data_IF_015238400623
#
_entry.id   IF_015238400623
#
_cell.length_a   1.000
_cell.length_b   1.000
_cell.length_c   1.000
_cell.angle_alpha   90.00
_cell.angle_beta   90.00
_cell.angle_gamma   90.00
#
_symmetry.space_group_name_H-M   'P 1'
#
loop_
_entity.id
_entity.type
_entity.pdbx_description
1 polymer ?
#
# COMPACT_ATOMS: atom_id res chain seq x y z
N UNK A 1 16.62 -12.02 11.63
CA UNK A 1 16.16 -10.56 10.62
C UNK A 1 17.04 -9.48 10.94
N UNK A 2 18.01 -9.19 10.34
CA UNK A 2 18.96 -7.56 10.38
C UNK A 2 18.02 -6.36 10.24
N UNK A 3 17.77 -6.03 11.27
CA UNK A 3 17.44 -4.20 11.48
C UNK A 3 17.31 -3.41 10.61
N UNK A 4 16.99 -2.82 9.64
CA UNK A 4 17.59 -1.88 8.66
C UNK A 4 17.10 -0.60 9.35
N UNK A 5 17.52 0.52 9.10
CA UNK A 5 17.53 1.80 9.23
C UNK A 5 15.91 2.53 9.81
N UNK A 6 15.48 2.01 8.73
CA UNK A 6 14.07 1.94 7.98
C UNK A 6 12.86 1.30 8.61
N UNK A 7 13.05 0.07 9.27
CA UNK A 7 12.36 -0.96 10.02
C UNK A 7 11.00 -1.32 9.76
N UNK A 8 11.31 -1.31 8.70
CA UNK A 8 9.92 -1.84 7.37
C UNK A 8 9.28 -3.51 8.19
N UNK A 9 8.28 -4.06 8.83
CA UNK A 9 8.15 -5.08 8.82
C UNK A 9 7.95 -5.76 7.67
N UNK A 10 8.53 -7.26 7.87
CA UNK A 10 8.22 -8.26 7.08
C UNK A 10 6.37 -8.26 6.67
N UNK A 11 6.25 -7.97 5.36
CA UNK A 11 4.95 -8.56 4.64
C UNK A 11 4.48 -9.69 3.90
N UNK A 12 3.77 -10.29 4.18
CA UNK A 12 3.43 -11.57 3.49
C UNK A 12 2.80 -10.87 1.70
N UNK A 13 3.96 -11.74 1.10
CA UNK A 13 3.65 -11.56 -0.15
C UNK A 13 2.42 -11.69 -0.86
N UNK A 14 1.73 -10.74 -1.45
CA UNK A 14 0.22 -11.15 -2.38
C UNK A 14 0.38 -12.41 -3.46
N UNK A 15 -0.04 -13.49 -3.60
CA UNK A 15 -0.16 -14.20 -4.46
C UNK A 15 0.22 -14.13 -5.79
N UNK A 16 -0.63 -12.84 -6.64
CA UNK A 16 0.35 -12.40 -7.91
C UNK A 16 1.31 -11.71 -7.69
N UNK A 17 1.78 -11.18 -6.76
CA UNK A 17 3.71 -10.43 -6.45
C UNK A 17 4.03 -11.71 -6.36
N UNK A 18 3.77 -12.55 -5.62
CA UNK A 18 4.89 -13.65 -5.29
C UNK A 18 5.17 -14.49 -7.22
N UNK A 19 4.03 -14.83 -8.11
CA UNK A 19 4.07 -15.10 -9.72
C UNK A 19 5.21 -14.37 -10.22
N UNK A 20 4.79 -12.59 -10.22
CA UNK A 20 5.74 -12.03 -10.66
C UNK A 20 7.38 -12.38 -10.40
N UNK A 21 7.81 -12.34 -8.99
CA UNK A 21 8.70 -12.40 -8.67
C UNK A 21 9.64 -14.28 -8.72
N UNK A 22 8.85 -15.17 -8.72
CA UNK A 22 9.13 -16.15 -9.85
C UNK A 22 9.79 -16.12 -11.02
N UNK A 23 9.10 -15.65 -11.80
CA UNK A 23 9.03 -15.27 -12.84
C UNK A 23 10.19 -13.97 -13.54
N UNK A 24 10.29 -13.53 -12.52
CA UNK A 24 11.84 -12.61 -12.34
C UNK A 24 12.33 -13.10 -12.22
N UNK A 25 12.71 -14.43 -11.17
CA UNK A 25 14.24 -15.18 -10.66
C UNK A 25 14.49 -15.88 -11.41
N UNK A 26 13.89 -16.27 -13.01
CA UNK A 26 13.87 -17.25 -13.70
C UNK A 26 14.99 -16.46 -14.51
N UNK A 27 14.77 -14.87 -15.16
CA UNK A 27 15.70 -13.87 -15.91
C UNK A 27 16.19 -12.95 -15.65
N UNK A 28 16.20 -12.25 -14.06
CA UNK A 28 16.46 -10.71 -13.72
C UNK A 28 17.25 -11.56 -12.49
N UNK A 29 18.47 -10.20 -12.60
CA UNK A 29 19.47 -10.73 -10.97
C UNK A 29 18.78 -9.63 -10.54
N UNK A 30 18.56 -8.58 -10.47
CA UNK A 30 17.21 -8.08 -9.40
C UNK A 30 16.18 -7.36 -10.04
N UNK A 31 15.11 -7.44 -8.93
CA UNK A 31 13.77 -7.27 -9.17
C UNK A 31 13.53 -5.55 -9.83
N UNK A 32 13.91 -4.99 -9.81
CA UNK A 32 14.05 -3.83 -10.74
C UNK A 32 15.79 -3.70 -11.68
N UNK A 33 15.86 -3.76 -12.44
CA UNK A 33 17.10 -3.74 -13.22
C UNK A 33 16.43 -3.26 -14.87
N UNK A 34 17.87 -2.22 -15.28
CA UNK A 34 17.57 -1.39 -16.39
C UNK A 34 18.88 -1.66 -17.38
N UNK A 35 19.03 -2.95 -18.07
CA UNK A 35 19.79 -3.23 -19.19
C UNK A 35 21.13 -4.33 -18.33
N UNK A 36 20.37 -4.93 -17.35
CA UNK A 36 21.04 -5.86 -16.20
C UNK A 36 21.54 -5.50 -14.50
N UNK A 37 21.71 -3.71 -14.75
CA UNK A 37 22.27 -3.32 -13.38
C UNK A 37 20.92 -3.10 -12.72
N UNK A 38 21.11 -3.06 -11.13
CA UNK A 38 20.07 -2.57 -10.32
C UNK A 38 19.74 -1.02 -10.56
N UNK A 39 18.49 -0.71 -10.86
CA UNK A 39 18.32 0.37 -10.80
C UNK A 39 18.55 1.03 -9.15
N UNK A 40 19.10 2.09 -8.91
CA UNK A 40 19.46 3.13 -7.74
C UNK A 40 18.39 3.96 -7.50
N UNK A 41 17.74 4.60 -8.39
CA UNK A 41 16.78 5.66 -8.38
C UNK A 41 15.36 5.36 -9.14
N UNK A 42 14.43 5.47 -8.89
CA UNK A 42 13.23 5.57 -10.08
C UNK A 42 12.84 6.88 -9.90
N UNK A 43 13.17 7.61 -9.87
CA UNK A 43 12.94 8.94 -10.00
C UNK A 43 12.86 9.67 -11.48
N UNK A 44 13.44 8.97 -12.17
CA UNK A 44 13.68 9.52 -13.74
C UNK A 44 12.56 9.30 -14.10
N UNK A 45 12.47 7.73 -14.17
CA UNK A 45 11.29 7.00 -14.88
C UNK A 45 10.37 7.37 -14.25
N UNK A 46 9.45 7.75 -12.61
CA UNK A 46 8.29 7.87 -12.26
C UNK A 46 8.04 9.26 -12.73
N UNK A 47 8.64 10.35 -12.99
CA UNK A 47 8.44 11.65 -13.46
C UNK A 47 8.19 11.27 -15.18
N UNK A 48 8.79 10.55 -15.63
CA UNK A 48 8.17 10.02 -17.32
C UNK A 48 6.39 9.88 -17.48
N UNK A 49 6.99 8.77 -16.21
CA UNK A 49 5.33 7.78 -16.43
C UNK A 49 4.14 8.93 -15.90
N UNK A 50 4.39 9.56 -14.88
CA UNK A 50 3.69 10.53 -14.36
C UNK A 50 2.92 11.25 -15.08
N UNK A 51 4.16 12.48 -16.41
CA UNK A 51 3.74 13.33 -17.40
C UNK A 51 2.89 12.48 -17.90
N UNK A 52 3.20 11.28 -18.70
CA UNK A 52 2.74 10.23 -19.67
C UNK A 52 1.68 10.13 -19.33
N UNK A 53 1.14 9.91 -18.38
CA UNK A 53 -0.10 9.14 -17.97
C UNK A 53 -1.07 10.59 -17.56
N UNK A 54 -0.37 11.84 -17.44
CA UNK A 54 -1.36 13.48 -17.33
C UNK A 54 -1.73 13.45 -15.73
N UNK A 55 -0.73 12.63 -15.09
CA UNK A 55 -0.97 12.43 -13.41
C UNK A 55 -1.04 13.69 -12.48
N UNK A 56 -0.77 14.98 -12.54
CA UNK A 56 -0.69 16.29 -11.81
C UNK A 56 -0.28 15.89 -10.25
N UNK A 57 0.90 16.07 -9.49
CA UNK A 57 0.78 15.76 -8.04
C UNK A 57 1.15 14.62 -7.52
N UNK A 58 0.67 13.53 -8.58
CA UNK A 58 0.67 12.25 -8.11
C UNK A 58 2.60 11.55 -7.76
N UNK A 59 2.62 11.42 -6.60
CA UNK A 59 4.17 10.83 -5.98
C UNK A 59 4.13 9.00 -5.95
N UNK A 60 5.21 8.59 -5.73
CA UNK A 60 5.10 7.06 -5.33
C UNK A 60 4.31 6.46 -4.33
N UNK A 61 4.17 8.07 -3.53
CA UNK A 61 3.47 7.78 -1.98
C UNK A 61 1.83 8.19 -2.05
N UNK A 62 1.53 8.13 -3.12
CA UNK A 62 0.15 8.14 -3.20
C UNK A 62 -0.30 6.86 -3.94
N UNK A 63 0.65 5.69 -4.17
CA UNK A 63 0.69 4.44 -4.87
C UNK A 63 0.14 3.68 -3.23
N UNK A 64 0.73 4.46 -2.25
CA UNK A 64 0.46 3.59 -1.03
C UNK A 64 -0.64 3.48 -0.26
N UNK A 65 -0.89 5.61 -0.36
CA UNK A 65 -2.40 5.86 0.10
C UNK A 65 -3.31 5.47 -0.83
N UNK A 66 -3.37 4.90 -1.89
CA UNK A 66 -4.61 4.54 -2.87
C UNK A 66 -4.70 2.46 -2.60
N UNK A 67 -3.41 2.04 -2.03
CA UNK A 67 -3.48 0.69 -1.57
C UNK A 67 -4.44 0.66 0.06
N UNK A 68 -3.73 1.54 0.62
CA UNK A 68 -4.31 1.68 1.87
C UNK A 68 -6.03 1.77 1.80
N UNK A 69 -6.31 2.91 0.94
CA UNK A 69 -7.81 3.06 0.71
C UNK A 69 -8.56 2.00 0.37
N UNK A 70 -8.08 1.41 -0.47
CA UNK A 70 -8.98 0.04 -0.85
C UNK A 70 -8.82 -1.46 0.20
N UNK A 71 -7.73 -1.37 1.31
CA UNK A 71 -7.62 -2.11 2.20
C UNK A 71 -8.93 -1.79 2.81
N UNK A 72 -8.73 -0.66 3.16
CA UNK A 72 -10.31 0.14 4.11
C UNK A 72 -11.20 -0.33 3.41
N UNK A 73 -11.83 0.01 2.61
CA UNK A 73 -13.02 0.04 1.78
C UNK A 73 -13.39 -1.99 2.18
N UNK A 74 -11.98 -2.46 1.90
CA UNK A 74 -12.44 -4.30 1.65
C UNK A 74 -12.87 -4.64 3.13
N UNK A 75 -12.85 -3.76 4.16
CA UNK A 75 -13.16 -4.20 5.45
C UNK A 75 -12.02 -4.46 6.09
N UNK A 76 -10.87 -4.43 5.78
CA UNK A 76 -9.56 -4.77 6.31
C UNK A 76 -9.66 -4.57 8.07
N UNK A 77 -9.10 -5.30 9.22
CA UNK A 77 -9.07 -4.91 10.15
C UNK A 77 -7.73 -3.67 10.84
N UNK A 78 -7.87 -2.77 11.31
CA UNK A 78 -6.97 -1.82 11.63
C UNK A 78 -5.68 -2.01 11.84
N UNK A 79 -5.67 -3.26 12.61
CA UNK A 79 -4.15 -4.21 13.29
C UNK A 79 -3.27 -4.31 11.76
N UNK A 80 -4.68 -5.41 11.37
CA UNK A 80 -3.96 -5.73 9.98
C UNK A 80 -3.46 -4.94 8.70
N UNK A 81 -4.13 -4.02 8.90
CA UNK A 81 -3.50 -3.02 7.70
C UNK A 81 -2.57 -2.29 7.91
N UNK A 82 -2.46 -1.79 9.36
CA UNK A 82 -1.00 -1.26 10.30
C UNK A 82 -0.21 -1.65 9.92
N UNK A 83 0.14 -3.17 10.64
CA UNK A 83 1.47 -4.15 9.79
C UNK A 83 1.16 -4.21 8.65
N UNK A 84 0.63 -4.23 7.65
CA UNK A 84 0.65 -4.78 5.78
C UNK A 84 1.81 -3.34 5.83
N UNK A 85 0.80 -2.55 5.76
CA UNK A 85 1.45 -1.09 5.35
C UNK A 85 2.52 -0.34 6.21
N UNK A 86 2.80 -1.17 7.03
CA UNK A 86 4.30 -0.44 7.60
C UNK A 86 3.82 1.26 8.66
N UNK A 87 2.30 1.12 9.33
CA UNK A 87 1.84 2.55 9.59
C UNK A 87 1.19 1.87 11.00
N UNK A 88 0.83 3.33 11.86
CA UNK A 88 0.03 3.12 13.19
C UNK A 88 -1.17 3.09 13.04
N UNK A 89 -1.80 1.82 13.56
CA UNK A 89 -3.47 2.14 13.88
C UNK A 89 -3.91 3.43 14.10
N UNK A 90 -3.77 4.25 14.46
CA UNK A 90 -3.81 6.28 14.97
C UNK A 90 -4.32 6.59 13.10
N UNK A 91 -2.80 6.33 12.98
CA UNK A 91 -2.43 6.85 11.02
C UNK A 91 -3.99 6.66 10.79
N UNK A 92 -4.54 5.22 11.07
CA UNK A 92 -5.39 4.38 9.80
C UNK A 92 -6.42 5.43 10.01
N UNK A 93 -6.98 5.31 11.58
CA UNK A 93 -7.88 5.84 12.10
C UNK A 93 -8.49 7.25 11.61
N UNK A 94 -7.14 8.41 11.66
CA UNK A 94 -7.57 9.22 11.52
C UNK A 94 -7.72 9.77 10.04
N UNK A 95 -6.70 9.08 9.17
CA UNK A 95 -6.80 9.91 7.64
C UNK A 95 -7.34 8.42 6.61
N UNK A 96 -7.97 7.12 7.28
CA UNK A 96 -8.06 6.27 6.02
C UNK A 96 -9.93 5.62 6.73
N UNK A 97 -10.23 5.75 7.93
CA UNK A 97 -11.08 4.95 8.36
C UNK A 97 -12.30 4.86 8.10
N UNK A 98 -12.86 6.54 7.53
CA UNK A 98 -14.18 6.74 7.04
C UNK A 98 -14.28 6.04 5.88
N UNK A 99 -13.43 5.41 5.24
CA UNK A 99 -13.31 4.74 3.49
C UNK A 99 -14.23 3.21 4.67
N UNK A 100 -14.00 3.06 5.28
CA UNK A 100 -14.15 1.45 5.83
C UNK A 100 -15.86 1.02 5.91
N UNK A 101 -16.34 -0.06 5.55
CA UNK A 101 -17.78 -0.70 5.18
C UNK A 101 -18.66 -0.28 5.92
N UNK A 102 -18.29 -0.46 7.21
CA UNK A 102 -18.82 -0.76 8.69
C UNK A 102 -18.64 0.67 9.29
N UNK A 103 -18.16 1.91 8.66
CA UNK A 103 -18.05 2.90 9.39
C UNK A 103 -19.25 3.65 9.89
N UNK A 104 -19.01 3.94 11.66
CA UNK A 104 -20.79 4.41 11.69
C UNK A 104 -21.74 4.10 11.81
N UNK A 105 -21.77 2.27 11.13
CA UNK A 105 -22.74 1.52 10.86
C UNK A 105 -23.64 1.60 12.27
N UNK A 106 -23.15 1.24 13.57
CA UNK A 106 -23.16 0.66 14.70
C UNK A 106 -24.11 1.80 15.34
N UNK A 107 -23.03 2.62 15.28
CA UNK A 107 -23.55 4.22 15.77
C UNK A 107 -25.47 4.68 14.59
N UNK A 108 -25.25 4.90 13.82
CA UNK A 108 -26.63 5.07 13.01
C UNK A 108 -27.67 3.90 13.66
N UNK A 109 -27.10 2.77 13.70
CA UNK A 109 -28.34 1.42 14.19
C UNK A 109 -28.83 1.82 15.56
N UNK A 110 -27.97 2.27 16.65
CA UNK A 110 -28.01 2.53 18.00
C UNK A 110 -28.99 3.54 17.73
N UNK A 111 -28.82 4.72 17.18
CA UNK A 111 -29.96 5.82 16.83
C UNK A 111 -31.15 5.45 16.41
N UNK A 112 -31.52 5.14 15.64
CA UNK A 112 -32.48 4.08 15.06
C UNK A 112 -33.61 3.31 15.57
N UNK A 113 -32.76 2.42 16.73
CA UNK A 113 -33.28 1.79 18.20
C UNK A 113 -34.10 2.55 18.90
N UNK A 114 -33.70 3.79 19.21
CA UNK A 114 -34.07 4.95 20.43
C UNK A 114 -35.69 5.32 20.16
N UNK A 115 -36.58 4.55 21.04
CA UNK A 115 -37.86 4.83 20.90
C UNK A 115 -38.02 4.99 22.46
#
# INVERSE_FOLDING_TARGET
MRETKKRRPPVRMPRKLLAHAWRWKRNREWVVEYEGPRVGSIKTAWRRAIREADLPGVTPHTLKHTAVTWAMHKGVPLADAAGFFGTTVATLESVYLHHHPSFQEATAKALDGWK
#
